data_IF_478800271089
#
_entry.id   IF_478800271089
#
_cell.length_a   1.000
_cell.length_b   1.000
_cell.length_c   1.000
_cell.angle_alpha   90.00
_cell.angle_beta   90.00
_cell.angle_gamma   90.00
#
_symmetry.space_group_name_H-M   'P 1'
#
loop_
_entity.id
_entity.type
_entity.pdbx_description
1 polymer ?
#
# COMPACT_ATOMS: atom_id res chain seq x y z
N UNK A 1 -16.90 -3.63 11.32
CA UNK A 1 -17.26 -3.99 10.05
C UNK A 1 -18.30 -3.00 9.53
N UNK A 2 -18.24 -2.13 8.74
CA UNK A 2 -19.13 -1.13 8.20
C UNK A 2 -18.52 -0.73 6.81
N UNK A 3 -19.46 -1.41 6.06
CA UNK A 3 -19.26 -0.68 4.14
C UNK A 3 -18.52 -1.98 3.27
N UNK A 4 -18.75 -3.03 3.45
CA UNK A 4 -18.32 -3.76 2.23
C UNK A 4 -18.75 -3.23 1.28
N UNK A 5 -18.37 -2.21 0.59
CA UNK A 5 -18.39 -1.76 -0.95
C UNK A 5 -18.94 -2.53 -1.67
N UNK A 6 -20.68 -2.62 -1.92
CA UNK A 6 -20.43 -3.79 -3.40
C UNK A 6 -19.83 -3.46 -4.63
N UNK A 7 -19.12 -4.82 -5.03
CA UNK A 7 -18.26 -4.89 -6.21
C UNK A 7 -19.25 -4.33 -7.25
N UNK A 8 -20.59 -4.83 -7.07
CA UNK A 8 -21.23 -5.01 -8.35
C UNK A 8 -21.02 -3.72 -9.09
N UNK A 9 -20.38 -3.45 -10.61
CA UNK A 9 -20.24 -2.51 -11.69
C UNK A 9 -18.78 -1.62 -11.10
N UNK A 10 -18.00 -2.44 -10.52
CA UNK A 10 -16.45 -1.87 -10.11
C UNK A 10 -15.55 -2.76 -11.69
N UNK A 11 -15.10 -0.96 -11.78
CA UNK A 11 -14.21 -1.50 -12.92
C UNK A 11 -13.23 -2.86 -12.91
N UNK A 12 -13.31 -3.64 -14.08
CA UNK A 12 -12.17 -5.02 -13.70
C UNK A 12 -10.95 -4.96 -13.77
N UNK A 13 -10.44 -3.78 -14.55
CA UNK A 13 -9.12 -3.31 -13.87
C UNK A 13 -8.61 -3.06 -12.08
N UNK A 14 -9.17 -2.58 -12.29
CA UNK A 14 -9.59 -1.83 -10.31
C UNK A 14 -9.49 -2.80 -9.85
N UNK A 15 -10.92 -3.58 -10.06
CA UNK A 15 -10.96 -4.84 -9.27
C UNK A 15 -9.49 -6.18 -8.96
N UNK A 16 -9.04 -6.58 -10.56
CA UNK A 16 -7.49 -7.01 -10.43
C UNK A 16 -6.38 -5.93 -9.77
N UNK A 17 -6.38 -5.05 -9.90
CA UNK A 17 -5.34 -4.55 -8.71
C UNK A 17 -5.56 -4.67 -7.35
N UNK A 18 -6.92 -4.30 -7.29
CA UNK A 18 -7.29 -4.76 -5.59
C UNK A 18 -7.08 -6.40 -5.25
N UNK A 19 -7.76 -6.97 -6.08
CA UNK A 19 -7.18 -8.68 -4.98
C UNK A 19 -6.24 -8.88 -5.17
N UNK A 20 -5.26 -8.57 -6.22
CA UNK A 20 -3.79 -8.59 -6.32
C UNK A 20 -3.00 -8.17 -5.20
N UNK A 21 -3.25 -6.86 -4.60
CA UNK A 21 -2.69 -6.37 -3.50
C UNK A 21 -3.27 -7.23 -2.30
N UNK A 22 -4.73 -7.27 -2.09
CA UNK A 22 -5.22 -8.25 -0.81
C UNK A 22 -4.26 -9.44 -0.41
N UNK A 23 -4.44 -9.75 -2.07
CA UNK A 23 -3.61 -11.18 -1.76
C UNK A 23 -2.20 -10.95 -1.46
N UNK A 24 -1.69 -10.56 -2.13
CA UNK A 24 -0.01 -10.32 -1.92
C UNK A 24 0.35 -10.17 -0.49
N UNK A 25 -0.78 -9.40 0.50
CA UNK A 25 -0.56 -8.87 2.18
C UNK A 25 -1.01 -9.99 2.69
N UNK A 26 -1.88 -11.00 2.22
CA UNK A 26 -2.21 -11.91 3.08
C UNK A 26 -1.48 -13.28 2.83
N UNK A 27 -0.64 -13.58 1.68
CA UNK A 27 -0.23 -14.69 1.56
C UNK A 27 1.55 -14.22 1.91
N UNK A 28 1.72 -13.28 2.25
CA UNK A 28 3.05 -12.81 2.71
C UNK A 28 3.51 -13.48 4.38
N UNK A 29 4.29 -14.34 4.26
CA UNK A 29 4.54 -15.34 4.95
C UNK A 29 5.67 -14.55 5.96
N UNK A 30 6.45 -13.51 5.37
CA UNK A 30 6.84 -12.44 6.90
C UNK A 30 6.48 -12.58 8.54
N UNK A 31 7.19 -12.42 9.48
CA UNK A 31 7.17 -13.06 10.88
C UNK A 31 7.52 -11.82 11.25
N UNK A 32 7.53 -11.12 11.06
CA UNK A 32 8.08 -9.90 11.69
C UNK A 32 7.98 -8.46 10.94
N UNK A 33 7.42 -7.16 11.63
CA UNK A 33 6.93 -6.01 10.40
C UNK A 33 8.41 -5.70 9.77
N UNK A 34 9.56 -6.07 10.23
CA UNK A 34 10.67 -5.36 9.48
C UNK A 34 10.81 -6.20 7.61
N UNK A 35 10.39 -7.45 8.29
CA UNK A 35 10.34 -8.39 7.35
C UNK A 35 9.34 -8.21 6.52
N UNK A 36 8.38 -8.08 6.81
CA UNK A 36 6.95 -7.26 6.06
C UNK A 36 7.58 -6.24 5.39
N UNK A 37 7.95 -4.83 6.02
CA UNK A 37 8.18 -3.76 5.57
C UNK A 37 9.57 -3.98 4.41
N UNK A 38 10.43 -4.38 4.85
CA UNK A 38 11.16 -5.11 3.07
C UNK A 38 10.52 -5.72 1.91
N UNK A 39 9.30 -6.98 2.22
CA UNK A 39 8.97 -7.60 1.18
C UNK A 39 8.09 -6.84 0.48
N UNK A 40 7.25 -6.25 1.33
CA UNK A 40 6.23 -4.66 0.97
C UNK A 40 7.10 -4.06 -0.29
N UNK A 41 8.21 -3.54 0.28
CA UNK A 41 8.29 -2.78 -0.75
C UNK A 41 9.17 -2.99 -2.20
N UNK A 42 9.95 -4.34 -2.19
CA UNK A 42 10.07 -5.11 -3.16
C UNK A 42 9.41 -5.56 -4.01
N UNK A 43 8.29 -5.98 -3.33
CA UNK A 43 6.28 -6.36 -4.22
C UNK A 43 6.23 -5.56 -4.72
N UNK A 44 5.98 -4.19 -4.20
CA UNK A 44 5.58 -2.67 -4.75
C UNK A 44 6.73 -2.46 -6.01
N UNK A 45 7.87 -1.99 -5.39
CA UNK A 45 8.50 -2.14 -6.92
C UNK A 45 8.31 -2.53 -8.31
N UNK A 46 8.20 -3.75 -7.90
CA UNK A 46 7.88 -5.17 -9.08
C UNK A 46 6.48 -5.04 -10.07
N UNK A 47 5.54 -5.10 -8.71
CA UNK A 47 4.36 -5.13 -9.22
C UNK A 47 3.91 -3.91 -9.76
N UNK A 48 4.35 -2.90 -9.53
CA UNK A 48 4.32 -1.37 -10.07
C UNK A 48 4.40 -1.25 -11.52
N UNK A 49 6.38 -1.78 -11.56
CA UNK A 49 6.99 -2.07 -12.78
C UNK A 49 6.00 -2.95 -13.58
N UNK A 50 5.69 -4.08 -13.47
CA UNK A 50 4.84 -4.76 -14.22
C UNK A 50 3.41 -4.38 -14.56
N UNK A 51 2.76 -3.46 -14.07
CA UNK A 51 1.08 -3.35 -13.89
C UNK A 51 1.32 -1.79 -14.16
N UNK A 52 2.34 -1.09 -14.51
CA UNK A 52 2.29 0.62 -15.12
C UNK A 52 1.33 0.91 -15.90
N UNK A 53 0.78 0.42 -16.97
CA UNK A 53 -0.22 0.70 -17.53
C UNK A 53 -1.35 0.60 -17.33
N UNK A 54 -1.96 -0.42 -16.06
CA UNK A 54 -3.03 -0.82 -15.40
C UNK A 54 -3.43 0.22 -14.64
N UNK A 55 -2.42 0.68 -13.92
CA UNK A 55 -2.27 1.74 -13.11
C UNK A 55 -2.65 3.33 -13.87
N UNK A 56 -1.66 3.40 -14.48
CA UNK A 56 -2.60 4.39 -15.30
C UNK A 56 -3.66 4.83 -16.27
N UNK A 57 -4.15 3.67 -16.81
CA UNK A 57 -5.62 3.50 -16.89
C UNK A 57 -6.30 3.59 -15.97
N UNK A 58 -6.25 3.42 -15.07
CA UNK A 58 -7.27 2.94 -13.63
C UNK A 58 -7.23 4.92 -13.26
N UNK A 59 -6.29 5.06 -13.24
CA UNK A 59 -5.98 6.71 -12.69
C UNK A 59 -6.38 7.54 -13.46
N UNK A 60 -6.37 7.36 -14.93
CA UNK A 60 -7.03 7.99 -16.18
C UNK A 60 -8.62 8.04 -16.09
N UNK A 61 -9.31 6.88 -15.50
CA UNK A 61 -10.37 6.81 -15.45
C UNK A 61 -11.21 7.42 -14.13
N UNK A 62 -10.50 7.25 -13.28
CA UNK A 62 -10.85 8.19 -12.23
C UNK A 62 -10.84 9.49 -12.19
N UNK A 63 -10.14 10.14 -13.02
CA UNK A 63 -10.03 11.21 -13.73
C UNK A 63 -10.87 12.22 -14.40
N UNK A 64 -11.46 11.12 -15.26
CA UNK A 64 -12.50 11.42 -16.43
C UNK A 64 -13.97 11.05 -15.53
N UNK A 65 -13.61 11.09 -14.61
CA UNK A 65 -15.21 10.07 -13.52
C UNK A 65 -15.80 8.86 -14.14
N UNK A 66 -15.05 8.15 -15.24
CA UNK A 66 -15.47 6.67 -15.46
C UNK A 66 -15.36 5.68 -14.39
N UNK A 67 -14.44 5.97 -13.25
CA UNK A 67 -14.89 5.22 -12.31
C UNK A 67 -15.25 6.12 -11.08
N UNK A 68 -16.11 5.90 -10.33
CA UNK A 68 -16.58 6.85 -9.60
C UNK A 68 -15.63 6.84 -8.27
N UNK A 69 -15.90 7.93 -7.95
CA UNK A 69 -15.10 8.61 -6.56
C UNK A 69 -15.22 7.25 -5.25
N UNK A 70 -16.58 7.02 -5.19
CA UNK A 70 -17.06 6.12 -4.03
C UNK A 70 -16.45 4.60 -4.19
N UNK A 71 -16.37 4.33 -5.37
CA UNK A 71 -15.44 2.64 -5.66
C UNK A 71 -13.90 3.04 -5.40
N UNK A 72 -13.56 3.71 -6.15
CA UNK A 72 -12.05 3.99 -5.57
C UNK A 72 -11.49 4.06 -4.28
N UNK A 73 -12.14 4.90 -3.66
CA UNK A 73 -11.96 5.17 -2.01
C UNK A 73 -12.46 4.07 -1.73
N UNK A 74 -13.91 3.18 -1.82
CA UNK A 74 -13.92 1.50 -1.37
C UNK A 74 -12.74 1.03 -1.63
N UNK A 75 -12.07 0.51 -2.67
CA UNK A 75 -10.99 -0.05 -3.23
C UNK A 75 -9.64 -0.05 -1.92
N UNK A 76 -9.41 1.47 -2.12
CA UNK A 76 -8.57 1.81 -1.31
C UNK A 76 -8.74 1.25 0.48
N UNK A 77 -9.78 1.80 0.52
CA UNK A 77 -9.91 1.41 2.39
C UNK A 77 -9.93 0.01 2.30
N UNK A 78 -10.53 -0.49 1.41
CA UNK A 78 -10.36 -2.41 1.77
C UNK A 78 -8.90 -2.92 1.80
N UNK A 79 -8.26 -2.88 0.45
CA UNK A 79 -6.23 -2.78 0.82
C UNK A 79 -5.88 -2.49 1.85
N UNK A 80 -6.16 -1.09 2.65
CA UNK A 80 -5.58 -0.53 3.70
C UNK A 80 -6.03 -1.28 4.77
N UNK A 81 -7.48 -1.69 4.50
CA UNK A 81 -7.75 -2.54 6.10
C UNK A 81 -7.34 -3.78 6.04
N UNK A 82 -6.91 -4.18 5.17
CA UNK A 82 -6.09 -5.76 5.20
C UNK A 82 -4.52 -5.80 5.34
N UNK A 83 -3.80 -4.46 4.85
CA UNK A 83 -2.66 -4.20 5.74
C UNK A 83 -2.24 -3.94 6.91
N UNK A 84 -3.62 -3.10 6.88
CA UNK A 84 -3.13 -2.43 8.71
C UNK A 84 -3.87 -3.97 9.58
N UNK A 85 -4.63 -4.73 9.37
CA UNK A 85 -4.83 -6.36 10.57
C UNK A 85 -3.29 -6.90 9.99
N UNK A 86 -2.61 -7.26 8.91
CA UNK A 86 -1.43 -7.90 9.09
C UNK A 86 -0.14 -7.36 9.95
N UNK A 87 -0.05 -5.99 9.79
CA UNK A 87 0.75 -5.30 10.24
C UNK A 87 0.27 -5.06 12.47
N UNK A 88 -0.68 -5.20 12.23
CA UNK A 88 -0.99 -5.09 13.82
C UNK A 88 -0.67 -7.04 14.78
N UNK A 89 -0.96 -7.96 13.55
CA UNK A 89 -0.58 -9.06 13.60
C UNK A 89 0.58 -9.26 14.02
N UNK A 90 1.43 -8.61 13.32
CA UNK A 90 2.96 -8.65 13.42
C UNK A 90 3.66 -7.87 14.82
N UNK A 91 3.26 -7.06 14.77
CA UNK A 91 3.47 -6.07 16.03
C UNK A 91 2.73 -6.37 17.34
N UNK A 92 2.12 -7.91 17.78
CA UNK A 92 1.43 -8.00 18.86
C UNK A 92 2.27 -7.24 20.29
N UNK A 93 3.58 -7.31 20.34
CA UNK A 93 4.55 -6.49 21.22
C UNK A 93 4.17 -4.57 20.98
N UNK A 94 4.16 -4.28 20.07
CA UNK A 94 3.71 -2.63 19.81
C UNK A 94 4.80 -2.26 19.24
N UNK A 95 6.05 -2.57 19.07
CA UNK A 95 7.06 -1.97 19.07
C UNK A 95 7.07 -0.75 18.25
N UNK A 96 6.13 -1.28 17.37
CA UNK A 96 5.95 0.12 16.15
C UNK A 96 4.49 1.05 16.34
N UNK A 97 3.68 2.26 17.70
CA UNK A 97 2.84 2.43 18.12
C UNK A 97 2.22 3.05 16.60
N UNK A 98 2.60 3.36 16.06
CA UNK A 98 1.94 3.95 14.68
C UNK A 98 0.79 3.14 13.87
N UNK A 99 1.31 1.37 13.94
CA UNK A 99 0.52 0.91 13.36
C UNK A 99 -0.80 0.19 14.15
N UNK A 100 -1.06 0.17 15.28
CA UNK A 100 -2.17 0.14 16.34
C UNK A 100 -3.06 1.64 16.03
N UNK A 101 -2.55 2.78 15.54
CA UNK A 101 -3.53 3.54 14.74
C UNK A 101 -4.33 3.96 13.61
N UNK A 102 -5.01 4.45 13.11
CA UNK A 102 -5.80 4.62 12.22
C UNK A 102 -5.12 4.83 11.21
N UNK A 103 -4.17 5.15 10.90
CA UNK A 103 -3.03 6.09 9.95
C UNK A 103 -1.96 5.44 9.94
N UNK A 104 -1.23 4.61 10.52
CA UNK A 104 -0.28 4.37 10.39
C UNK A 104 -0.07 2.86 8.66
N UNK A 105 -0.81 2.52 8.32
CA UNK A 105 -1.08 1.35 7.52
C UNK A 105 -0.93 2.64 6.56
N UNK A 106 -1.50 3.53 6.32
CA UNK A 106 -1.61 4.74 5.03
C UNK A 106 -0.56 5.34 4.95
N UNK A 107 0.28 5.66 5.97
CA UNK A 107 1.67 6.03 5.98
C UNK A 107 2.54 5.13 4.85
N UNK A 108 2.70 4.22 5.63
CA UNK A 108 3.24 3.04 4.52
C UNK A 108 2.77 3.17 2.87
N UNK A 109 1.48 3.57 3.03
CA UNK A 109 1.20 3.31 1.16
C UNK A 109 1.22 4.82 0.61
N UNK A 110 1.41 5.67 1.19
CA UNK A 110 1.59 7.05 0.74
C UNK A 110 3.04 7.42 0.71
N UNK A 111 3.83 6.53 1.19
CA UNK A 111 5.25 6.40 1.29
C UNK A 111 5.15 5.56 -0.33
N UNK A 112 5.08 4.61 -0.19
CA UNK A 112 5.36 3.62 -1.48
C UNK A 112 4.65 4.39 -2.89
N UNK A 113 3.16 5.17 -2.61
CA UNK A 113 2.57 5.56 -3.83
C UNK A 113 3.32 6.74 -4.30
N UNK A 114 4.03 7.79 -3.17
CA UNK A 114 5.08 8.90 -3.57
C UNK A 114 6.20 8.87 -4.51
N UNK A 115 6.83 7.43 -3.74
CA UNK A 115 8.24 6.22 -4.70
C UNK A 115 7.62 5.93 -6.25
N UNK A 116 6.41 5.35 -6.32
CA UNK A 116 6.06 4.86 -7.37
C UNK A 116 5.69 6.10 -8.47
N UNK A 117 5.13 7.38 -8.02
CA UNK A 117 4.90 8.68 -9.12
C UNK A 117 6.21 9.40 -9.52
N UNK A 118 7.39 9.31 -8.61
CA UNK A 118 8.61 9.57 -9.19
C UNK A 118 9.53 8.61 -9.89
N UNK A 119 8.89 7.60 -9.84
CA UNK A 119 9.10 6.74 -10.80
C UNK A 119 8.42 6.66 -12.34
N UNK A 120 6.78 6.95 -12.07
CA UNK A 120 5.86 7.27 -13.19
C UNK A 120 6.79 8.74 -13.99
N UNK A 121 7.23 9.47 -13.61
CA UNK A 121 7.48 10.67 -14.08
C UNK A 121 9.26 10.44 -14.23
N UNK A 122 9.80 9.77 -14.18
CA UNK A 122 11.39 9.03 -14.94
C UNK A 122 12.35 9.71 -14.03
N UNK A 123 11.60 9.99 -12.26
CA UNK A 123 12.44 10.09 -11.55
C UNK A 123 13.90 9.19 -11.23
N UNK A 124 13.18 8.46 -10.65
CA UNK A 124 13.83 7.05 -10.54
C UNK A 124 13.70 5.81 -11.54
N UNK A 125 14.36 4.71 -11.89
CA UNK A 125 14.21 3.57 -12.26
C UNK A 125 13.65 2.71 -11.05
N UNK A 126 13.00 1.35 -11.56
CA UNK A 126 12.97 0.30 -10.18
C UNK A 126 13.66 -0.59 -9.85
N UNK A 127 15.29 -0.20 -10.57
CA UNK A 127 16.18 -0.71 -9.98
C UNK A 127 17.04 0.24 -8.67
N UNK A 128 16.62 1.22 -9.42
CA UNK A 128 16.99 2.37 -8.20
C UNK A 128 16.07 2.38 -7.27
N UNK A 129 15.20 2.03 -7.33
CA UNK A 129 14.31 1.73 -5.76
C UNK A 129 14.50 0.31 -5.24
N UNK A 130 14.92 -0.21 -5.90
CA UNK A 130 15.39 -1.82 -5.18
C UNK A 130 16.15 -1.14 -4.44
N UNK A 131 17.08 -0.80 -4.89
CA UNK A 131 18.67 -0.65 -4.60
C UNK A 131 18.57 0.31 -3.34
N UNK A 132 17.72 1.57 -3.15
CA UNK A 132 17.25 2.01 -2.22
C UNK A 132 16.52 1.47 -0.96
N UNK A 133 15.66 0.49 -1.68
CA UNK A 133 14.63 -0.35 -0.13
C UNK A 133 15.26 -0.67 1.16
N UNK A 134 17.16 -1.31 0.95
CA UNK A 134 17.43 -1.39 2.65
C UNK A 134 17.27 0.18 3.15
N UNK A 135 17.44 1.20 2.65
CA UNK A 135 17.40 2.54 3.43
C UNK A 135 15.76 3.14 3.43
N UNK A 136 15.24 2.80 2.36
CA UNK A 136 13.82 3.59 2.55
C UNK A 136 12.92 2.72 3.97
N UNK A 137 13.59 1.20 4.03
CA UNK A 137 13.05 0.27 5.17
C UNK A 137 13.55 1.10 6.69
N UNK A 138 14.50 1.22 6.49
CA UNK A 138 14.86 1.98 7.79
C UNK A 138 14.15 3.46 8.10
N UNK A 139 13.94 4.04 7.31
CA UNK A 139 13.48 5.24 7.45
C UNK A 139 11.46 5.25 7.54
N UNK A 140 11.22 4.35 7.09
CA UNK A 140 9.71 3.92 7.47
C UNK A 140 9.50 3.22 8.86
N UNK A 141 10.58 2.10 9.09
CA UNK A 141 10.48 1.93 10.63
C UNK A 141 10.63 2.94 11.57
N UNK A 142 11.39 3.52 11.67
CA UNK A 142 11.63 4.55 12.20
C UNK A 142 10.66 5.66 12.34
N UNK A 143 9.89 5.97 11.53
CA UNK A 143 8.65 6.74 11.24
C UNK A 143 7.58 5.33 12.33
N UNK A 144 7.55 4.49 11.98
CA UNK A 144 6.22 3.96 12.23
C UNK A 144 6.23 3.66 13.79
N UNK A 145 7.88 4.23 14.65
CA UNK A 145 8.02 3.82 15.85
C UNK A 145 7.46 5.47 16.58
N UNK A 146 7.02 6.33 15.54
CA UNK A 146 6.67 7.70 16.27
C UNK A 146 5.31 7.42 17.16
N UNK A 147 5.23 7.87 18.33
CA UNK A 147 3.64 7.76 19.28
C UNK A 147 2.94 9.05 18.64
N UNK A 148 1.87 8.43 18.02
CA UNK A 148 0.76 9.59 18.34
C UNK A 148 0.73 10.11 19.31
N UNK A 149 1.31 11.45 19.32
CA UNK A 149 1.54 12.80 20.45
C UNK A 149 -0.07 12.85 20.94
N UNK A 150 -0.35 12.49 22.11
CA UNK A 150 -1.29 12.62 23.10
C UNK A 150 -1.67 14.30 22.76
N UNK A 151 -2.61 14.66 22.77
CA UNK A 151 -3.19 15.87 22.79
C UNK A 151 -4.75 15.66 23.10
#
# INVERSE_FOLDING_TARGET
>A
MKDRISHEGMDEILKKLEDDYIKAVKENESRSVEEFVEQFLYDSWTYNDENIQNIKTVLSRYSTGEVYSTTFIGAFNEMVDHLRVKLQELDAEQAYPALHNQHGASFLVAFVDGMVIQYFIGVYTVEQLKEMTPYLKQVILQALQTEAGGQ
#
